data_IF_817567938704
#
_entry.id   IF_817567938704
#
_cell.length_a   1.000
_cell.length_b   1.000
_cell.length_c   1.000
_cell.angle_alpha   90.00
_cell.angle_beta   90.00
_cell.angle_gamma   90.00
#
_symmetry.space_group_name_H-M   'P 1'
#
loop_
_entity.id
_entity.type
_entity.pdbx_description
1 polymer ?
#
# COMPACT_ATOMS: atom_id res chain seq x y z
N UNK A 1 33.18 16.68 4.40
CA UNK A 1 32.27 17.20 6.03
C UNK A 1 30.78 16.18 5.33
N UNK A 2 29.76 15.44 5.91
CA UNK A 2 28.67 15.50 5.88
C UNK A 2 28.44 15.91 6.06
N UNK A 3 27.34 16.31 5.15
CA UNK A 3 25.99 17.22 4.88
C UNK A 3 25.07 16.78 5.73
N UNK A 4 24.72 17.75 7.04
CA UNK A 4 23.13 16.87 7.59
C UNK A 4 22.17 16.68 6.63
N UNK A 5 21.83 16.12 6.70
CA UNK A 5 20.39 15.65 6.04
C UNK A 5 19.41 16.38 6.92
N UNK A 6 18.42 17.68 5.66
CA UNK A 6 17.52 17.94 6.53
C UNK A 6 16.29 17.55 6.28
N UNK A 7 16.81 16.49 6.89
CA UNK A 7 15.30 14.92 6.88
C UNK A 7 14.76 14.70 8.11
N UNK A 8 13.63 15.11 9.08
CA UNK A 8 12.88 14.48 10.40
C UNK A 8 12.00 13.55 9.57
N UNK A 9 11.90 12.52 10.77
CA UNK A 9 10.88 11.63 11.16
C UNK A 9 10.19 11.92 12.21
N UNK A 10 8.98 11.76 12.30
CA UNK A 10 8.03 11.74 12.95
C UNK A 10 7.12 10.68 13.26
N UNK A 11 6.81 9.78 14.30
CA UNK A 11 5.76 8.51 14.73
C UNK A 11 4.53 9.47 15.61
N UNK A 12 3.39 9.38 15.19
CA UNK A 12 2.40 10.24 16.33
C UNK A 12 1.14 8.71 16.12
N UNK A 13 0.94 8.18 17.24
CA UNK A 13 -0.12 7.81 17.46
C UNK A 13 -1.58 8.95 18.12
N UNK A 14 -2.38 8.87 16.71
CA UNK A 14 -3.57 9.18 16.85
C UNK A 14 -4.76 9.37 17.89
N UNK A 15 -4.33 7.84 18.65
CA UNK A 15 -4.95 7.33 19.90
C UNK A 15 -4.13 7.58 21.09
N UNK A 16 -4.37 8.07 22.40
CA UNK A 16 -3.21 8.20 23.14
C UNK A 16 -2.07 9.28 22.82
N UNK A 17 -1.33 10.11 24.15
CA UNK A 17 -0.63 10.90 24.23
C UNK A 17 0.73 10.47 24.72
N UNK A 18 1.41 9.60 23.60
CA UNK A 18 3.05 8.95 24.02
C UNK A 18 3.93 9.38 22.89
N UNK A 19 4.79 9.92 23.43
CA UNK A 19 6.01 10.63 22.60
C UNK A 19 7.00 9.62 22.40
N UNK A 20 7.31 9.08 20.72
CA UNK A 20 7.85 7.99 20.65
C UNK A 20 8.97 8.58 19.65
N UNK A 21 10.19 8.90 20.06
CA UNK A 21 11.28 8.73 18.63
C UNK A 21 11.54 7.85 17.91
N UNK A 22 11.69 8.20 16.31
CA UNK A 22 11.79 7.28 15.34
C UNK A 22 13.41 6.81 16.00
N UNK A 23 13.97 5.60 15.76
CA UNK A 23 15.24 5.33 15.38
C UNK A 23 15.80 4.82 14.06
N UNK A 24 14.47 4.16 13.12
CA UNK A 24 14.85 2.98 11.94
C UNK A 24 13.39 2.71 11.80
N UNK A 25 13.42 2.61 10.18
CA UNK A 25 11.82 2.81 9.80
C UNK A 25 12.51 1.84 8.26
N UNK A 26 11.45 0.84 8.07
CA UNK A 26 11.39 0.20 7.17
C UNK A 26 9.69 0.41 5.95
N UNK A 27 9.60 0.78 4.79
CA UNK A 27 8.43 1.08 4.18
C UNK A 27 8.89 0.44 2.80
N UNK A 28 7.79 -0.93 2.89
CA UNK A 28 7.29 -1.88 1.82
C UNK A 28 6.12 -1.77 1.41
N UNK A 29 6.58 -1.01 -0.24
CA UNK A 29 5.11 -0.71 -1.00
C UNK A 29 5.37 -1.51 -2.21
N UNK A 30 3.77 -1.86 -2.64
CA UNK A 30 3.65 -2.34 -3.93
C UNK A 30 2.02 -2.32 -4.56
N UNK A 31 2.17 -2.19 -5.61
CA UNK A 31 0.86 -1.99 -6.33
C UNK A 31 0.14 -3.63 -6.31
N UNK A 32 -1.50 -3.38 -5.50
CA UNK A 32 -1.98 -4.21 -5.39
C UNK A 32 -1.55 -5.20 -4.32
N UNK A 33 -0.83 -4.53 -3.27
CA UNK A 33 -0.55 -5.52 -1.93
C UNK A 33 -0.83 -4.54 -0.95
N UNK A 34 -1.59 -4.99 -0.01
CA UNK A 34 -0.79 -3.99 1.48
C UNK A 34 0.23 -3.26 1.74
N UNK A 35 0.45 -2.28 1.87
CA UNK A 35 1.81 -1.51 2.27
C UNK A 35 2.24 -2.19 3.84
N UNK A 36 3.69 -2.40 4.29
CA UNK A 36 3.92 -2.40 5.15
C UNK A 36 4.94 -1.51 5.91
N UNK A 37 4.72 -0.65 7.00
CA UNK A 37 5.95 0.25 7.84
C UNK A 37 6.52 -0.61 8.80
N UNK A 38 7.40 -0.84 9.09
CA UNK A 38 8.12 -1.89 9.91
C UNK A 38 8.97 -0.57 10.97
N UNK A 39 8.72 -0.30 12.19
CA UNK A 39 9.67 0.90 12.93
C UNK A 39 9.98 0.37 14.25
N UNK A 40 11.20 0.66 14.52
CA UNK A 40 11.56 1.03 15.74
C UNK A 40 11.84 2.59 16.29
N UNK A 41 11.11 2.24 17.26
CA UNK A 41 10.95 3.84 18.33
C UNK A 41 11.67 3.46 19.38
N UNK A 42 11.95 4.37 20.25
CA UNK A 42 12.11 4.83 21.46
C UNK A 42 11.64 5.94 22.66
N UNK A 43 11.34 5.20 23.63
CA UNK A 43 10.52 6.04 24.62
C UNK A 43 11.02 6.36 25.53
N UNK A 44 10.74 7.40 26.63
CA UNK A 44 10.82 7.42 27.96
C UNK A 44 9.93 6.73 28.57
N UNK A 45 8.75 6.61 28.55
CA UNK A 45 8.20 5.52 29.10
C UNK A 45 8.50 4.07 28.90
N UNK A 46 8.49 3.44 29.89
CA UNK A 46 8.73 1.80 29.89
C UNK A 46 7.41 1.00 30.01
N UNK A 47 6.84 1.34 30.30
CA UNK A 47 5.53 0.64 30.43
C UNK A 47 3.99 1.22 29.75
N UNK A 48 4.71 1.22 28.36
CA UNK A 48 3.71 1.87 27.46
C UNK A 48 2.17 0.80 27.54
N UNK A 49 1.31 1.49 27.81
CA UNK A 49 0.01 0.53 27.46
C UNK A 49 -0.62 0.13 25.84
N UNK A 50 -0.30 -1.08 25.76
CA UNK A 50 -0.35 -1.66 24.42
C UNK A 50 -2.16 -1.25 23.56
N UNK A 51 -3.06 -1.40 24.52
CA UNK A 51 -4.26 -1.21 24.35
C UNK A 51 -4.80 0.12 23.69
N UNK A 52 -3.81 1.07 24.22
CA UNK A 52 -4.20 2.69 23.50
C UNK A 52 -3.52 2.64 22.45
N UNK A 53 -2.46 1.32 21.59
CA UNK A 53 -1.51 1.68 20.43
C UNK A 53 -2.30 0.58 19.46
N UNK A 54 -2.57 -0.67 19.91
CA UNK A 54 -2.76 -1.86 18.90
C UNK A 54 -4.02 -1.42 18.56
N UNK A 55 -4.48 -1.54 16.74
CA UNK A 55 -5.46 -1.41 16.20
C UNK A 55 -5.97 0.17 16.36
N UNK A 56 -5.31 0.54 16.52
CA UNK A 56 -5.61 2.61 16.60
C UNK A 56 -4.82 2.87 15.11
N UNK A 57 -5.36 4.08 14.77
CA UNK A 57 -4.78 4.63 14.20
C UNK A 57 -3.43 5.79 14.42
N UNK A 58 -2.15 5.41 13.48
CA UNK A 58 -1.41 6.26 13.72
C UNK A 58 -0.93 7.08 12.60
N UNK A 59 0.25 7.95 12.25
CA UNK A 59 0.65 9.29 11.49
C UNK A 59 2.15 8.64 11.37
N UNK A 60 2.85 8.28 10.45
CA UNK A 60 4.17 8.48 10.26
C UNK A 60 4.76 9.74 9.03
N UNK A 61 5.23 10.74 9.23
CA UNK A 61 5.74 11.59 8.59
C UNK A 61 7.35 11.93 8.21
N UNK A 62 7.33 12.20 6.90
CA UNK A 62 8.82 11.95 6.85
C UNK A 62 8.89 13.27 6.56
N UNK A 63 9.77 14.30 6.80
CA UNK A 63 9.83 15.88 7.02
C UNK A 63 10.98 16.37 6.12
N UNK A 64 11.05 17.54 5.17
CA UNK A 64 12.45 18.18 5.33
C UNK A 64 12.35 19.58 5.76
N UNK A 65 12.53 19.85 6.33
CA UNK A 65 12.84 21.10 7.19
C UNK A 65 11.59 21.29 8.09
N UNK A 66 10.89 22.00 7.56
CA UNK A 66 9.60 22.40 8.11
C UNK A 66 8.36 21.67 7.46
N UNK A 67 8.63 21.11 6.02
CA UNK A 67 7.38 21.25 4.90
C UNK A 67 7.32 19.45 5.13
N UNK A 68 6.52 19.28 4.93
CA UNK A 68 6.14 17.24 5.29
C UNK A 68 6.47 17.02 4.00
N UNK A 69 7.10 16.45 3.62
CA UNK A 69 7.08 15.38 2.01
C UNK A 69 6.47 14.24 2.01
N UNK A 70 6.02 13.59 2.91
CA UNK A 70 5.44 12.01 2.88
C UNK A 70 4.33 12.25 4.05
N UNK A 71 3.18 11.46 4.13
CA UNK A 71 2.66 10.73 4.92
C UNK A 71 2.42 9.68 4.87
N UNK A 72 2.16 8.60 5.83
CA UNK A 72 2.12 7.16 5.91
C UNK A 72 1.38 6.76 7.06
N UNK A 73 -0.41 6.92 6.71
CA UNK A 73 -1.48 6.61 7.95
C UNK A 73 -1.76 5.42 7.98
N UNK A 74 -2.05 4.70 9.18
CA UNK A 74 -2.49 3.62 8.79
C UNK A 74 -2.69 2.77 10.15
N UNK A 75 -2.86 1.78 10.43
CA UNK A 75 -2.97 0.91 11.81
C UNK A 75 -1.96 -0.41 12.36
N UNK A 76 -1.87 0.01 13.92
CA UNK A 76 -1.27 -0.98 14.71
C UNK A 76 -1.16 -2.00 14.29
N UNK A 77 -0.50 -3.10 13.78
CA UNK A 77 -0.84 -4.25 13.79
C UNK A 77 0.09 -5.36 14.14
N UNK A 78 0.88 -4.85 14.93
CA UNK A 78 1.74 -5.27 15.65
C UNK A 78 2.64 -4.44 16.86
N UNK A 79 2.36 -4.82 17.75
CA UNK A 79 3.43 -3.69 18.65
C UNK A 79 4.04 -4.85 19.74
N UNK A 80 5.63 -4.14 19.94
CA UNK A 80 6.17 -5.43 20.94
C UNK A 80 7.38 -4.25 21.77
N UNK A 81 7.57 -4.28 22.88
CA UNK A 81 8.33 -3.40 23.95
C UNK A 81 9.60 -4.49 23.67
N UNK A 82 10.77 -4.16 23.36
CA UNK A 82 12.09 -4.43 22.97
C UNK A 82 12.98 -4.28 24.46
N UNK A 83 14.50 -3.73 24.70
CA UNK A 83 14.78 -3.87 25.71
C UNK A 83 15.27 -2.19 26.11
N UNK A 84 14.62 -2.36 27.39
CA UNK A 84 14.70 -0.99 28.52
C UNK A 84 16.35 -0.56 28.74
N UNK A 85 16.48 0.44 28.53
CA UNK A 85 18.07 0.92 28.76
C UNK A 85 18.27 2.05 29.68
N UNK A 86 18.81 2.76 30.32
CA UNK A 86 19.01 3.47 31.66
C UNK A 86 17.72 4.23 31.43
N UNK A 87 17.31 5.10 30.22
CA UNK A 87 16.35 6.36 30.58
C UNK A 87 15.67 5.86 29.40
N UNK A 88 16.02 4.95 28.64
CA UNK A 88 15.18 5.30 26.97
C UNK A 88 14.23 3.32 27.16
N UNK A 89 13.17 3.10 26.39
CA UNK A 89 12.65 2.13 26.25
C UNK A 89 12.54 1.85 25.09
N UNK A 90 13.17 0.72 24.03
CA UNK A 90 12.88 0.56 22.21
C UNK A 90 11.85 -0.20 22.20
N UNK A 91 10.99 0.14 21.16
CA UNK A 91 9.92 -0.36 20.98
C UNK A 91 9.49 -0.82 19.26
N UNK A 92 9.26 -1.54 18.85
CA UNK A 92 8.96 -2.25 17.91
C UNK A 92 7.11 -2.09 17.59
N UNK A 93 6.91 -1.17 15.85
CA UNK A 93 5.61 -1.37 15.77
C UNK A 93 5.33 -1.50 13.73
N UNK A 94 4.67 -2.32 13.60
CA UNK A 94 4.42 -3.00 12.46
C UNK A 94 2.88 -2.16 12.26
N UNK A 95 2.59 -1.17 10.98
CA UNK A 95 1.53 -0.61 10.91
C UNK A 95 1.39 -0.80 9.04
N UNK A 96 0.11 -0.89 9.18
CA UNK A 96 -0.35 -1.73 7.65
C UNK A 96 -2.03 -0.74 7.77
N UNK A 97 -2.10 -1.15 6.32
CA UNK A 97 -3.84 -0.43 5.95
C UNK A 97 -4.51 -0.94 6.86
N UNK A 98 -5.86 -0.40 6.61
CA UNK A 98 -6.93 -1.38 7.07
C UNK A 98 -7.65 -3.01 6.25
N UNK A 99 -7.12 -2.06 4.82
CA UNK A 99 -7.60 -3.41 4.11
C UNK A 99 -6.42 -4.84 4.73
N UNK A 100 -5.49 -4.97 5.56
CA UNK A 100 -4.57 -5.75 5.92
C UNK A 100 -5.57 -6.47 7.05
N UNK A 101 -6.32 -6.55 7.53
CA UNK A 101 -7.15 -6.82 8.38
C UNK A 101 -8.50 -8.17 7.81
N UNK A 102 -8.46 -7.97 6.18
CA UNK A 102 -9.09 -8.72 5.92
C UNK A 102 -8.27 -10.00 5.63
N UNK A 103 -7.09 -9.92 6.43
CA UNK A 103 -6.28 -11.20 6.04
C UNK A 103 -6.82 -12.03 7.06
N UNK A 104 -7.05 -11.41 8.23
CA UNK A 104 -7.28 -12.23 9.53
C UNK A 104 -8.66 -13.28 9.76
N UNK A 105 -9.36 -13.08 8.39
CA UNK A 105 -10.61 -13.54 8.71
C UNK A 105 -11.02 -14.73 7.12
N UNK A 106 -10.84 -16.05 7.16
CA UNK A 106 -11.04 -16.46 5.75
C UNK A 106 -13.04 -16.95 6.24
N UNK A 107 -14.04 -17.62 5.70
CA UNK A 107 -14.91 -17.16 5.21
C UNK A 107 -15.58 -18.22 3.88
N UNK A 108 -16.59 -18.70 3.84
CA UNK A 108 -17.06 -19.39 2.57
C UNK A 108 -18.26 -18.86 2.43
N UNK A 109 -18.68 -18.02 1.30
CA UNK A 109 -20.08 -17.62 0.68
C UNK A 109 -19.86 -17.26 -0.83
N UNK A 110 -21.57 -17.23 -1.30
CA UNK A 110 -21.61 -17.33 -2.38
C UNK A 110 -22.12 -15.86 -3.02
N UNK A 111 -22.05 -15.68 -3.97
CA UNK A 111 -22.36 -14.44 -4.83
C UNK A 111 -23.19 -14.94 -5.79
N UNK A 112 -24.08 -13.94 -5.96
CA UNK A 112 -25.03 -14.34 -7.56
C UNK A 112 -25.20 -12.95 -8.03
N UNK A 113 -25.55 -13.14 -9.59
CA UNK A 113 -26.03 -12.03 -10.25
C UNK A 113 -25.18 -10.84 -9.95
N UNK A 114 -24.02 -10.80 -9.29
CA UNK A 114 -23.18 -9.00 -9.50
C UNK A 114 -21.93 -9.47 -10.45
N UNK A 115 -21.64 -7.59 -10.84
CA UNK A 115 -20.09 -7.78 -10.75
C UNK A 115 -19.08 -8.02 -10.22
N UNK A 116 -17.64 -7.78 -10.42
CA UNK A 116 -17.19 -7.60 -9.60
C UNK A 116 -16.74 -6.63 -8.64
N UNK A 117 -16.95 -5.62 -9.21
CA UNK A 117 -16.76 -3.75 -8.71
C UNK A 117 -18.01 -4.01 -7.51
N UNK A 118 -19.19 -4.56 -7.57
CA UNK A 118 -20.04 -4.59 -6.48
C UNK A 118 -19.82 -5.97 -5.56
N UNK A 119 -19.19 -7.32 -6.22
CA UNK A 119 -18.49 -7.91 -4.80
C UNK A 119 -17.63 -6.97 -4.13
N UNK A 120 -16.31 -6.59 -5.41
CA UNK A 120 -15.26 -5.70 -4.34
C UNK A 120 -15.88 -4.88 -3.74
N UNK A 121 -16.68 -3.90 -3.79
CA UNK A 121 -17.32 -3.00 -2.87
C UNK A 121 -18.11 -3.62 -1.39
N UNK A 122 -18.77 -4.25 -1.82
CA UNK A 122 -19.60 -5.30 -0.64
C UNK A 122 -18.82 -6.06 0.20
N UNK A 123 -17.52 -6.59 -0.14
CA UNK A 123 -16.18 -6.83 0.69
C UNK A 123 -15.61 -5.84 1.47
N UNK A 124 -15.58 -4.43 0.64
CA UNK A 124 -14.69 -3.62 1.67
C UNK A 124 -15.48 -3.02 2.62
N UNK A 125 -16.60 -2.78 2.35
CA UNK A 125 -17.40 -1.87 3.60
C UNK A 125 -17.73 -3.59 4.49
N UNK A 126 -17.82 -4.80 4.27
CA UNK A 126 -18.45 -5.47 5.35
C UNK A 126 -16.72 -5.84 6.51
N UNK A 127 -15.50 -5.27 5.72
CA UNK A 127 -13.99 -5.03 6.47
C UNK A 127 -14.37 -4.16 7.36
N UNK A 128 -15.07 -3.00 7.28
CA UNK A 128 -15.07 -1.87 7.82
C UNK A 128 -14.53 -0.64 7.00
N UNK A 129 -14.09 -0.96 5.87
CA UNK A 129 -12.90 0.21 5.05
C UNK A 129 -13.99 1.48 3.93
N UNK A 130 -13.86 2.28 5.43
CA UNK A 130 -14.92 3.15 4.91
C UNK A 130 -14.48 3.60 3.82
N UNK A 131 -13.65 4.25 3.26
CA UNK A 131 -12.61 5.56 2.38
C UNK A 131 -11.82 4.38 1.46
N UNK A 132 -12.69 4.29 0.32
CA UNK A 132 -12.13 3.73 -0.88
C UNK A 132 -13.36 4.46 -2.07
N UNK A 133 -12.22 4.04 -3.25
CA UNK A 133 -13.06 4.18 -4.67
C UNK A 133 -12.84 3.59 -5.74
N UNK A 134 -13.74 2.89 -6.51
CA UNK A 134 -13.47 1.93 -7.15
C UNK A 134 -13.75 2.64 -8.44
N UNK A 135 -12.73 2.83 -9.45
CA UNK A 135 -12.95 3.66 -10.89
C UNK A 135 -12.94 2.33 -11.61
N UNK A 136 -14.02 2.01 -11.75
CA UNK A 136 -14.23 0.88 -13.52
C UNK A 136 -14.37 1.78 -14.36
N UNK A 137 -14.06 1.38 -15.27
CA UNK A 137 -13.82 2.54 -16.74
C UNK A 137 -14.51 1.11 -17.79
N UNK A 138 -13.96 0.32 -17.66
CA UNK A 138 -14.27 -0.91 -18.53
C UNK A 138 -16.09 -1.63 -18.20
N UNK A 139 -16.32 -2.08 -18.98
CA UNK A 139 -17.24 -2.97 -18.59
C UNK A 139 -17.25 -4.25 -18.12
N UNK A 140 -17.43 -4.86 -16.60
CA UNK A 140 -17.84 -5.79 -16.15
C UNK A 140 -18.94 -6.82 -16.28
N UNK A 141 -18.73 -7.93 -16.46
CA UNK A 141 -19.68 -8.48 -16.91
C UNK A 141 -20.25 -9.01 -15.91
N UNK A 142 -21.56 -9.83 -15.38
CA UNK A 142 -22.50 -10.11 -14.40
C UNK A 142 -22.50 -11.67 -14.16
N UNK A 143 -21.51 -12.01 -13.06
CA UNK A 143 -21.35 -13.28 -12.34
C UNK A 143 -22.28 -14.28 -12.20
N UNK A 144 -22.73 -14.95 -12.92
CA UNK A 144 -24.17 -15.94 -12.07
C UNK A 144 -24.00 -16.59 -11.14
N UNK A 145 -22.63 -16.92 -10.96
CA UNK A 145 -22.10 -17.67 -9.64
C UNK A 145 -20.97 -17.05 -9.71
N UNK A 146 -20.64 -17.12 -7.91
CA UNK A 146 -19.01 -16.61 -7.59
C UNK A 146 -18.84 -17.03 -6.17
N UNK A 147 -17.73 -17.70 -5.71
CA UNK A 147 -17.47 -18.25 -4.47
C UNK A 147 -16.21 -18.01 -3.77
N UNK A 148 -16.47 -17.89 -2.71
CA UNK A 148 -15.29 -17.28 -1.84
C UNK A 148 -15.43 -19.21 -1.49
N UNK A 149 -13.98 -19.35 -1.32
CA UNK A 149 -14.44 -21.24 -0.76
C UNK A 149 -13.19 -21.09 -0.01
N UNK A 150 -13.48 -20.51 1.57
CA UNK A 150 -12.41 -21.13 2.53
C UNK A 150 -11.01 -20.37 2.55
N UNK A 151 -10.70 -19.52 1.32
CA UNK A 151 -9.78 -18.15 0.97
C UNK A 151 -9.95 -16.84 2.21
N UNK A 152 -9.09 -16.22 2.58
CA UNK A 152 -8.95 -15.08 3.61
C UNK A 152 -9.96 -13.42 2.57
N UNK A 153 -10.35 -13.18 3.31
CA UNK A 153 -11.43 -11.96 2.61
C UNK A 153 -10.46 -11.30 2.03
N UNK A 154 -8.97 -11.16 1.99
CA UNK A 154 -7.96 -10.35 1.74
C UNK A 154 -7.70 -10.90 0.29
N UNK A 155 -7.44 -12.24 0.52
CA UNK A 155 -7.11 -13.21 -0.83
C UNK A 155 -8.14 -13.35 -2.08
N UNK A 156 -9.34 -13.23 -1.13
CA UNK A 156 -10.53 -13.44 -2.46
C UNK A 156 -10.78 -12.08 -3.08
N UNK A 157 -10.28 -10.92 -2.52
CA UNK A 157 -10.20 -9.58 -2.98
C UNK A 157 -9.40 -9.67 -4.03
N UNK A 158 -8.30 -9.81 -4.17
CA UNK A 158 -6.93 -10.07 -4.36
C UNK A 158 -6.99 -11.04 -5.65
N UNK A 159 -7.52 -11.94 -5.91
CA UNK A 159 -8.28 -12.55 -6.91
C UNK A 159 -8.90 -12.16 -7.23
N UNK A 160 -10.19 -11.79 -7.30
CA UNK A 160 -11.31 -11.29 -7.84
C UNK A 160 -10.68 -9.70 -8.73
N UNK A 161 -10.07 -8.92 -8.15
CA UNK A 161 -9.23 -8.05 -8.88
C UNK A 161 -8.49 -8.37 -9.83
N UNK A 162 -7.47 -9.59 -9.52
CA UNK A 162 -6.46 -9.70 -10.92
C UNK A 162 -7.27 -10.35 -11.82
N UNK A 163 -8.75 -11.27 -11.38
CA UNK A 163 -9.40 -11.87 -12.97
C UNK A 163 -10.16 -10.91 -13.48
N UNK A 164 -10.09 -9.45 -13.08
CA UNK A 164 -11.00 -8.53 -14.23
C UNK A 164 -9.91 -7.58 -14.16
N UNK A 165 -8.72 -7.52 -13.96
CA UNK A 165 -7.55 -6.31 -14.33
C UNK A 165 -7.64 -5.36 -13.53
N UNK A 166 -8.09 -4.96 -12.26
CA UNK A 166 -8.53 -4.78 -11.26
C UNK A 166 -6.69 -4.09 -10.55
N UNK A 167 -6.24 -3.14 -10.27
CA UNK A 167 -5.31 -2.97 -9.42
C UNK A 167 -5.56 -1.85 -8.16
N UNK A 168 -4.51 -1.90 -7.14
CA UNK A 168 -4.83 -0.97 -6.71
C UNK A 168 -3.79 0.00 -5.39
N UNK A 169 -4.16 0.82 -4.96
CA UNK A 169 -2.58 1.87 -4.34
C UNK A 169 -3.42 2.49 -3.12
N UNK A 170 -2.57 3.13 -2.29
CA UNK A 170 -3.06 3.80 -1.44
C UNK A 170 -2.35 4.87 -1.08
N UNK A 171 -3.62 6.45 -1.03
CA UNK A 171 -3.35 7.05 -0.91
C UNK A 171 -3.44 7.56 0.63
N UNK A 172 -2.13 8.73 1.06
CA UNK A 172 -2.09 8.84 2.09
C UNK A 172 -2.55 10.58 2.45
N UNK A 173 -3.47 10.83 3.25
CA UNK A 173 -3.39 12.51 3.49
C UNK A 173 -2.83 12.20 5.69
N UNK A 174 -2.79 13.66 5.84
CA UNK A 174 -2.64 13.68 7.20
C UNK A 174 -3.22 13.23 8.07
N UNK A 175 -4.74 13.12 7.57
CA UNK A 175 -6.03 12.63 8.35
C UNK A 175 -6.53 10.90 8.26
N UNK A 176 -6.11 10.09 6.86
CA UNK A 176 -6.29 9.24 6.87
C UNK A 176 -5.94 8.84 5.86
N UNK A 177 -6.17 7.22 5.25
CA UNK A 177 -5.57 6.89 3.66
C UNK A 177 -6.64 6.19 3.12
N UNK A 178 -6.61 6.20 2.15
CA UNK A 178 -7.92 6.02 0.89
C UNK A 178 -7.41 5.15 0.05
N UNK A 179 -7.84 3.62 -0.39
CA UNK A 179 -7.95 2.53 -0.78
C UNK A 179 -8.48 3.45 -2.23
N UNK A 180 -7.31 3.20 -3.39
CA UNK A 180 -7.96 3.34 -4.66
C UNK A 180 -7.84 2.20 -5.62
N UNK A 181 -9.04 1.79 -5.95
CA UNK A 181 -9.32 0.47 -7.33
C UNK A 181 -9.62 1.16 -8.08
N UNK A 182 -8.40 0.69 -9.61
CA UNK A 182 -9.04 0.91 -10.61
C UNK A 182 -8.39 -0.13 -11.81
N UNK A 183 -9.33 -0.15 -13.01
CA UNK A 183 -8.77 -0.88 -14.51
C UNK A 183 -8.38 -0.45 -15.07
N UNK A 184 -7.83 0.73 -15.02
CA UNK A 184 -7.11 1.58 -15.78
C UNK A 184 -5.95 2.20 -15.27
N UNK A 185 -4.70 1.54 -15.87
CA UNK A 185 -3.19 2.43 -15.27
C UNK A 185 -3.31 3.63 -15.14
N UNK A 186 -3.41 4.21 -16.19
CA UNK A 186 -3.71 6.05 -16.21
C UNK A 186 -4.04 6.67 -15.09
N UNK A 187 -5.41 5.53 -14.37
CA UNK A 187 -5.79 6.41 -13.42
C UNK A 187 -4.85 6.88 -12.26
N UNK A 188 -3.34 5.86 -12.04
CA UNK A 188 -3.01 5.57 -11.24
C UNK A 188 -2.32 7.34 -11.01
N UNK A 189 -2.23 7.84 -11.90
CA UNK A 189 -1.20 9.45 -12.28
C UNK A 189 0.02 8.73 -12.38
N UNK A 190 1.15 10.21 -12.78
CA UNK A 190 2.38 9.95 -12.45
C UNK A 190 2.73 10.16 -11.58
N UNK A 191 4.11 8.89 -11.35
CA UNK A 191 5.26 9.05 -10.43
C UNK A 191 5.95 10.49 -10.82
N UNK A 192 5.66 11.60 -10.03
CA UNK A 192 6.15 12.81 -10.09
C UNK A 192 6.88 12.81 -9.08
N UNK A 193 8.60 12.79 -9.25
CA UNK A 193 9.40 13.11 -7.93
C UNK A 193 9.52 13.98 -7.07
N UNK A 194 8.15 15.12 -7.24
CA UNK A 194 7.74 16.52 -5.88
C UNK A 194 6.45 15.63 -5.39
N UNK A 195 7.12 15.69 -4.17
CA UNK A 195 6.25 15.49 -3.00
C UNK A 195 4.83 15.96 -2.99
N UNK A 196 3.91 15.53 -2.67
CA UNK A 196 2.67 15.66 -1.86
C UNK A 196 2.09 17.22 -2.99
N UNK A 197 1.13 17.46 -3.41
CA UNK A 197 -0.21 18.12 -3.14
C UNK A 197 -0.02 18.83 -2.03
N UNK A 198 -0.21 19.81 -2.03
CA UNK A 198 -0.35 20.77 -1.05
C UNK A 198 -1.98 21.34 -1.06
N UNK A 199 -3.28 20.57 -0.26
CA UNK A 199 -3.91 21.36 -0.44
C UNK A 199 -4.26 22.84 0.21
N UNK A 200 -3.85 23.53 -0.50
CA UNK A 200 -3.87 24.91 -0.62
C UNK A 200 -4.31 25.38 -1.96
N UNK A 201 -5.44 26.33 -2.13
CA UNK A 201 -5.78 26.36 -3.44
C UNK A 201 -5.39 28.10 -3.70
N UNK A 202 -5.03 27.62 -4.85
CA UNK A 202 -4.98 28.47 -5.88
C UNK A 202 -5.08 28.54 -7.37
N UNK A 203 -5.64 28.76 -8.15
CA UNK A 203 -6.07 28.22 -9.80
C UNK A 203 -4.71 29.42 -10.18
N UNK A 204 -3.56 28.47 -10.58
CA UNK A 204 -2.77 29.52 -11.52
C UNK A 204 -1.83 28.44 -12.62
N UNK A 205 -3.15 28.82 -13.70
CA UNK A 205 -2.52 28.65 -15.20
C UNK A 205 -1.51 27.35 -15.56
N UNK A 206 -1.46 26.32 -16.08
CA UNK A 206 -0.90 25.38 -16.43
C UNK A 206 -0.51 25.37 -18.13
N UNK A 207 0.73 26.24 -18.08
CA UNK A 207 1.55 26.07 -19.57
C UNK A 207 2.20 24.62 -20.17
N UNK A 208 1.06 24.12 -20.86
CA UNK A 208 1.24 22.94 -21.69
C UNK A 208 2.70 22.07 -21.44
N UNK A 209 3.99 22.90 -21.38
CA UNK A 209 5.21 22.37 -22.11
C UNK A 209 6.41 22.44 -21.31
N UNK A 210 6.70 22.09 -19.79
CA UNK A 210 7.40 21.99 -19.30
C UNK A 210 7.85 20.01 -18.77
N UNK A 211 7.90 19.76 -19.69
CA UNK A 211 8.43 18.03 -19.86
C UNK A 211 9.66 17.55 -19.38
N UNK A 212 10.33 17.97 -18.07
CA UNK A 212 11.38 17.94 -17.56
C UNK A 212 12.81 16.82 -17.96
N UNK A 213 13.60 16.76 -18.36
CA UNK A 213 14.43 15.09 -18.66
C UNK A 213 14.60 14.29 -17.76
N UNK A 214 13.82 14.23 -16.73
CA UNK A 214 13.75 13.30 -15.96
C UNK A 214 12.05 12.07 -15.80
N UNK A 215 11.30 12.79 -16.43
CA UNK A 215 10.26 11.80 -16.53
C UNK A 215 10.01 10.79 -17.31
N UNK A 216 10.44 9.64 -16.61
CA UNK A 216 9.73 8.43 -16.41
C UNK A 216 8.49 8.32 -16.83
N UNK A 217 8.10 8.72 -18.11
CA UNK A 217 6.66 8.10 -18.68
C UNK A 217 6.32 6.95 -18.55
N UNK A 218 5.30 6.33 -17.95
CA UNK A 218 5.09 4.86 -18.04
C UNK A 218 4.13 5.09 -19.73
N UNK A 219 5.30 4.91 -20.40
CA UNK A 219 5.06 4.66 -21.77
C UNK A 219 4.40 2.86 -21.67
N UNK A 220 2.86 2.75 -21.70
CA UNK A 220 2.25 1.54 -22.01
C UNK A 220 2.64 1.47 -23.84
N UNK A 221 3.42 0.60 -24.13
CA UNK A 221 3.91 0.23 -25.33
C UNK A 221 2.21 -0.13 -25.65
N UNK A 222 1.12 0.49 -26.77
CA UNK A 222 -0.29 0.20 -27.25
C UNK A 222 -0.30 -0.90 -27.96
N UNK A 223 0.21 -1.92 -27.70
CA UNK A 223 1.08 -2.96 -28.44
C UNK A 223 0.49 -4.18 -27.77
N UNK A 224 -0.44 -4.06 -26.72
CA UNK A 224 -0.70 -5.53 -25.77
C UNK A 224 -2.22 -5.05 -25.80
N UNK A 225 -3.08 -5.86 -26.63
CA UNK A 225 -4.37 -5.90 -25.89
C UNK A 225 -4.82 -6.08 -24.84
N UNK A 226 -5.44 -5.46 -24.66
CA UNK A 226 -6.01 -5.86 -22.97
C UNK A 226 -6.67 -6.91 -23.00
N UNK A 227 -6.35 -8.21 -21.77
CA UNK A 227 -6.76 -9.66 -21.78
C UNK A 227 -8.53 -9.16 -21.53
N UNK A 228 -9.02 -9.34 -22.66
CA UNK A 228 -10.15 -10.00 -23.56
C UNK A 228 -10.54 -11.27 -22.94
N UNK A 229 -11.55 -11.28 -21.90
CA UNK A 229 -11.65 -13.01 -21.48
C UNK A 229 -12.47 -13.52 -22.74
N UNK A 230 -12.30 -13.32 -23.94
CA UNK A 230 -12.99 -14.53 -25.06
C UNK A 230 -12.86 -15.79 -24.85
N UNK A 231 -13.69 -16.20 -24.05
CA UNK A 231 -14.58 -17.59 -24.07
C UNK A 231 -15.81 -17.52 -23.42
N UNK A 232 -17.15 -17.52 -24.00
CA UNK A 232 -17.67 -18.48 -23.20
C UNK A 232 -19.42 -18.35 -24.34
N UNK A 233 -19.07 -18.28 -25.54
CA UNK A 233 -20.34 -19.00 -26.36
C UNK A 233 -20.06 -20.16 -26.68
N UNK A 234 -20.93 -21.26 -25.80
CA UNK A 234 -21.38 -22.69 -25.97
C UNK A 234 -22.00 -22.68 -24.85
N UNK A 235 -23.63 -22.95 -25.10
CA UNK A 235 -24.24 -23.91 -24.41
C UNK A 235 -24.32 -25.26 -24.11
N UNK A 236 -23.60 -25.71 -23.34
CA UNK A 236 -23.55 -27.31 -22.70
C UNK A 236 -23.06 -27.17 -20.91
N UNK A 237 -24.03 -27.22 -20.21
CA UNK A 237 -23.16 -27.72 -18.91
C UNK A 237 -22.57 -28.92 -18.86
N UNK A 238 -21.18 -29.06 -18.41
CA UNK A 238 -20.23 -29.95 -18.37
C UNK A 238 -19.44 -29.88 -17.42
N UNK A 239 -19.40 -30.27 -15.42
CA UNK A 239 -18.22 -29.90 -15.35
C UNK A 239 -17.41 -30.55 -15.27
N UNK A 240 -16.23 -29.83 -15.32
CA UNK A 240 -14.82 -30.06 -15.66
C UNK A 240 -13.94 -29.30 -14.44
N UNK A 241 -13.46 -30.46 -13.73
CA UNK A 241 -12.66 -30.15 -12.95
C UNK A 241 -11.29 -29.62 -13.72
N UNK A 242 -11.20 -28.37 -14.01
CA UNK A 242 -10.01 -27.89 -14.25
C UNK A 242 -9.01 -26.92 -13.39
N UNK A 243 -7.88 -27.67 -12.71
CA UNK A 243 -6.82 -27.20 -12.27
C UNK A 243 -6.74 -26.18 -12.94
N UNK A 244 -6.85 -25.05 -13.15
CA UNK A 244 -6.38 -23.27 -13.55
C UNK A 244 -5.20 -23.67 -12.42
N UNK A 245 -3.88 -24.36 -13.63
CA UNK A 245 -2.30 -23.99 -13.92
C UNK A 245 -2.35 -22.23 -13.62
N UNK A 246 -2.44 -22.09 -12.77
CA UNK A 246 -2.13 -20.26 -12.93
C UNK A 246 -0.57 -20.25 -13.60
N UNK A 247 -1.28 -19.94 -14.67
CA UNK A 247 0.20 -19.01 -15.95
C UNK A 247 0.64 -18.05 -15.44
N UNK A 248 1.60 -18.09 -14.43
CA UNK A 248 2.54 -16.80 -13.70
C UNK A 248 2.57 -15.68 -15.32
N UNK A 249 2.02 -14.96 -14.99
CA UNK A 249 2.16 -13.42 -16.09
C UNK A 249 3.62 -13.02 -16.00
N UNK A 250 4.74 -13.74 -16.06
CA UNK A 250 5.82 -13.14 -16.24
C UNK A 250 5.66 -11.76 -17.09
N UNK A 251 5.88 -10.83 -16.66
CA UNK A 251 5.65 -9.53 -17.37
C UNK A 251 5.28 -8.52 -16.86
N UNK A 252 4.81 -8.52 -15.44
CA UNK A 252 4.60 -7.35 -15.01
C UNK A 252 5.83 -6.65 -13.57
N UNK A 253 6.88 -5.72 -14.16
CA UNK A 253 7.52 -5.23 -13.99
C UNK A 253 6.98 -4.66 -12.19
N UNK A 254 6.34 -5.28 -11.03
CA UNK A 254 6.27 -4.79 -10.06
C UNK A 254 6.95 -4.10 -9.31
N UNK A 255 6.82 -2.58 -9.38
CA UNK A 255 7.89 -1.49 -8.85
C UNK A 255 7.90 -1.31 -7.09
N UNK A 256 8.56 -2.50 -6.62
CA UNK A 256 8.63 -2.26 -4.94
C UNK A 256 9.54 -1.37 -5.08
N UNK A 257 8.73 -0.49 -4.35
CA UNK A 257 9.54 0.30 -3.24
C UNK A 257 9.83 0.12 -1.78
N UNK A 258 11.07 0.32 -1.51
CA UNK A 258 11.97 -0.44 -0.51
C UNK A 258 12.71 1.33 0.02
N UNK A 259 12.03 1.46 1.14
CA UNK A 259 12.55 2.68 1.53
C UNK A 259 13.21 2.12 3.38
N UNK A 260 14.66 1.89 3.20
CA UNK A 260 15.24 1.22 4.46
C UNK A 260 16.20 2.66 5.21
N UNK A 261 15.83 3.44 6.35
CA UNK A 261 16.93 4.42 6.83
C UNK A 261 17.08 3.45 8.42
N UNK A 262 18.86 2.75 8.25
CA UNK A 262 18.98 2.33 10.00
C UNK A 262 20.19 3.77 10.46
N UNK A 263 19.84 3.88 11.48
CA UNK A 263 20.72 4.96 12.36
C UNK A 263 21.48 4.26 13.53
N UNK A 264 23.20 4.25 12.67
CA UNK A 264 23.53 3.99 14.16
C UNK A 264 24.05 4.68 15.35
N UNK A 265 23.65 3.92 16.54
CA UNK A 265 23.61 4.36 17.80
C UNK A 265 25.71 4.43 18.17
N UNK A 266 26.24 5.35 17.53
CA UNK A 266 27.55 5.55 18.22
C UNK A 266 28.05 6.98 17.96
N UNK A 267 27.93 7.36 18.87
CA UNK A 267 28.84 8.88 19.72
C UNK A 267 29.48 9.49 17.55
N UNK A 268 29.28 10.35 17.61
CA UNK A 268 29.69 11.56 16.25
C UNK A 268 29.18 10.95 14.68
N UNK A 269 28.65 11.98 14.42
CA UNK A 269 28.59 11.43 12.53
C UNK A 269 27.40 10.80 12.24
N UNK A 270 26.04 11.42 12.23
CA UNK A 270 24.84 10.78 11.17
C UNK A 270 25.04 10.46 9.51
N UNK A 271 25.06 9.73 9.11
CA UNK A 271 24.80 9.36 7.37
C UNK A 271 23.78 8.56 7.43
N UNK A 272 22.37 9.04 7.05
CA UNK A 272 21.55 8.44 5.68
C UNK A 272 21.94 7.71 5.12
N UNK A 273 22.55 6.64 4.29
CA UNK A 273 22.52 5.98 3.41
C UNK A 273 21.21 5.46 2.92
N UNK A 274 20.97 6.08 1.48
CA UNK A 274 19.62 5.96 1.03
C UNK A 274 20.20 4.59 -0.48
N UNK A 275 19.94 3.68 -0.01
CA UNK A 275 19.87 2.92 -0.89
C UNK A 275 18.69 1.95 -1.48
N UNK A 276 18.15 2.87 -2.85
CA UNK A 276 17.25 1.73 -4.15
C UNK A 276 18.12 0.59 -4.24
N UNK A 277 17.65 -0.43 -3.89
CA UNK A 277 17.96 -1.95 -4.01
C UNK A 277 17.18 -2.20 -5.35
N UNK A 278 18.19 -2.10 -6.59
CA UNK A 278 17.53 -2.70 -8.13
C UNK A 278 18.07 -4.52 -7.34
N UNK A 279 16.84 -5.23 -7.32
CA UNK A 279 16.89 -7.26 -7.75
C UNK A 279 17.68 -6.80 -9.11
N UNK A 280 18.83 -7.82 -8.69
CA UNK A 280 18.86 -8.46 -10.15
C UNK A 280 17.68 -9.14 -10.85
N UNK A 281 17.60 -8.95 -12.15
CA UNK A 281 17.04 -9.98 -13.18
C UNK A 281 17.38 -11.20 -12.63
N UNK A 282 16.11 -12.43 -12.49
CA UNK A 282 16.49 -13.76 -12.66
C UNK A 282 17.11 -13.81 -14.16
N UNK A 283 17.94 -14.50 -14.24
CA UNK A 283 18.40 -15.40 -15.61
C UNK A 283 17.81 -16.24 -16.19
N UNK A 284 17.38 -16.27 -17.57
CA UNK A 284 16.46 -17.50 -18.12
C UNK A 284 16.84 -18.41 -18.19
N UNK A 285 16.04 -19.45 -17.61
CA UNK A 285 16.41 -21.07 -17.85
C UNK A 285 15.86 -21.35 -18.72
#
# INVERSE_FOLDING_TARGET
MPSQSDLRFTFQPLAGQIDFEVVSFELDEMISSPFQLKLELISFEDEVDFGQLLDKPVLFTIWRGERPLRYVHGLVSSFSQGETGFYRTRYRALVEPVLARAGLRSNWRIFQQKTVPQILELMLRRQGIARFEINSMGEHQVREFCVQAGETDLDFIARLAGEEGFVYRFEHTPKHHQLVITDRLLALGQISRSAIKADDEDEDFFDEDDIGPDQVLYRANSGGDQAICTSCVSTTLQLCECWIHIVSCQGYSASKAKVVANFGTSGSSFAAIWKMAHMPSPAPV
#
